data_IF_364133534498
#
_entry.id   IF_364133534498
#
_cell.length_a   1.000
_cell.length_b   1.000
_cell.length_c   1.000
_cell.angle_alpha   90.00
_cell.angle_beta   90.00
_cell.angle_gamma   90.00
#
_symmetry.space_group_name_H-M   'P 1'
#
loop_
_entity.id
_entity.type
_entity.pdbx_description
1 polymer ?
#
# COMPACT_ATOMS: atom_id res chain seq x y z
N UNK A 1 20.97 29.21 -36.88
CA UNK A 1 20.58 27.45 -37.19
C UNK A 1 21.32 27.20 -35.59
N UNK A 2 20.26 26.00 -35.32
CA UNK A 2 20.67 25.59 -34.04
C UNK A 2 21.41 24.42 -33.79
N UNK A 3 23.13 24.61 -33.38
CA UNK A 3 23.75 23.98 -33.37
C UNK A 3 24.56 22.44 -32.51
N UNK A 4 25.53 22.34 -32.46
CA UNK A 4 25.52 21.27 -31.34
C UNK A 4 25.73 21.83 -30.01
N UNK A 5 26.82 23.13 -29.87
CA UNK A 5 26.44 24.11 -29.14
C UNK A 5 25.70 24.35 -28.58
N UNK A 6 24.86 24.70 -28.58
CA UNK A 6 23.42 25.35 -28.71
C UNK A 6 22.55 24.22 -27.79
N UNK A 7 22.53 23.01 -28.24
CA UNK A 7 21.65 21.76 -27.61
C UNK A 7 22.80 21.42 -26.42
N UNK A 8 23.70 21.20 -26.46
CA UNK A 8 24.96 20.78 -25.36
C UNK A 8 24.85 21.67 -24.05
N UNK A 9 24.85 22.82 -24.69
CA UNK A 9 24.70 23.68 -23.31
C UNK A 9 23.04 23.94 -22.87
N UNK A 10 22.20 24.24 -24.02
CA UNK A 10 21.13 23.55 -23.00
C UNK A 10 20.88 22.51 -22.26
N UNK A 11 21.28 20.90 -22.18
CA UNK A 11 20.93 19.92 -21.87
C UNK A 11 22.08 20.11 -20.87
N UNK A 12 23.45 20.77 -20.41
CA UNK A 12 23.51 20.96 -19.13
C UNK A 12 22.93 21.91 -18.04
N UNK A 13 22.40 23.20 -18.95
CA UNK A 13 21.68 24.27 -17.89
C UNK A 13 20.08 23.50 -17.82
N UNK A 14 19.44 22.66 -18.41
CA UNK A 14 18.38 21.58 -17.96
C UNK A 14 18.67 20.87 -16.84
N UNK A 15 20.02 19.95 -17.04
CA UNK A 15 20.65 19.23 -15.67
C UNK A 15 20.58 19.80 -14.63
N UNK A 16 21.48 21.13 -14.71
CA UNK A 16 21.50 21.60 -13.15
C UNK A 16 20.06 22.16 -12.65
N UNK A 17 18.92 22.38 -13.68
CA UNK A 17 17.21 22.79 -12.89
C UNK A 17 16.67 21.58 -12.40
N UNK A 18 17.38 20.37 -13.12
CA UNK A 18 16.54 18.99 -12.46
C UNK A 18 15.45 18.78 -13.65
N UNK A 19 15.47 19.33 -14.56
CA UNK A 19 14.48 19.31 -15.90
C UNK A 19 14.86 17.91 -16.49
N UNK A 20 15.42 16.92 -15.99
CA UNK A 20 15.66 15.63 -17.05
C UNK A 20 15.02 15.35 -17.91
N UNK A 21 13.73 15.54 -18.74
CA UNK A 21 13.44 14.99 -19.70
C UNK A 21 13.93 16.23 -20.83
N UNK A 22 13.68 17.60 -20.51
CA UNK A 22 14.34 18.30 -21.20
C UNK A 22 15.93 18.66 -21.56
N UNK A 23 16.37 17.78 -20.52
CA UNK A 23 18.27 18.06 -20.43
C UNK A 23 18.64 16.54 -21.68
N UNK A 24 17.66 15.50 -21.33
CA UNK A 24 17.49 13.92 -22.09
C UNK A 24 17.54 14.67 -23.55
N UNK A 25 16.61 15.34 -23.88
CA UNK A 25 15.96 15.54 -25.76
C UNK A 25 17.47 16.55 -26.06
N UNK A 26 18.22 17.63 -25.06
CA UNK A 26 18.41 18.25 -25.45
C UNK A 26 20.34 17.67 -25.69
N UNK A 27 20.78 16.71 -24.56
CA UNK A 27 21.41 15.96 -25.12
C UNK A 27 21.48 14.76 -26.43
N UNK A 28 20.14 14.21 -27.08
CA UNK A 28 19.89 13.49 -27.97
C UNK A 28 20.16 14.12 -29.00
N UNK A 29 19.54 15.39 -29.10
CA UNK A 29 19.91 16.47 -30.40
C UNK A 29 21.37 17.11 -30.70
N UNK A 30 22.03 17.05 -28.91
CA UNK A 30 23.16 17.26 -29.13
C UNK A 30 24.48 16.41 -30.04
N UNK A 31 23.79 15.23 -29.75
CA UNK A 31 24.35 14.03 -30.22
C UNK A 31 24.29 13.63 -31.36
N UNK A 32 23.29 13.64 -31.63
CA UNK A 32 22.64 13.61 -33.47
C UNK A 32 23.45 14.39 -34.34
N UNK A 33 23.89 15.67 -33.68
CA UNK A 33 24.50 16.70 -35.40
C UNK A 33 26.07 16.50 -34.76
N UNK A 34 27.24 15.94 -33.54
CA UNK A 34 28.12 15.61 -33.32
C UNK A 34 28.05 13.97 -32.47
N UNK A 35 27.87 13.04 -33.06
CA UNK A 35 28.07 11.72 -32.74
C UNK A 35 29.00 11.01 -32.38
N UNK A 36 30.55 11.89 -32.02
CA UNK A 36 31.46 11.32 -32.02
C UNK A 36 32.01 12.05 -30.79
N UNK A 37 31.23 13.06 -30.24
CA UNK A 37 31.21 13.92 -29.12
C UNK A 37 31.38 13.19 -27.64
N UNK A 38 32.55 13.09 -27.22
CA UNK A 38 32.61 12.14 -26.15
C UNK A 38 31.79 12.62 -25.25
N UNK A 39 31.99 13.50 -24.58
CA UNK A 39 31.74 14.37 -23.47
C UNK A 39 30.40 14.33 -23.68
N UNK A 40 29.49 14.68 -24.61
CA UNK A 40 27.65 14.92 -25.21
C UNK A 40 26.97 12.89 -24.39
N UNK A 41 27.97 11.89 -25.23
CA UNK A 41 28.03 10.56 -24.27
C UNK A 41 27.62 10.26 -23.13
N UNK A 42 28.87 11.15 -22.61
CA UNK A 42 29.15 10.99 -20.78
C UNK A 42 28.31 11.90 -20.35
N UNK A 43 27.85 12.74 -20.77
CA UNK A 43 26.40 13.52 -20.06
C UNK A 43 25.20 13.14 -20.08
N UNK A 44 25.06 12.63 -21.15
CA UNK A 44 23.49 11.59 -21.01
C UNK A 44 23.66 10.24 -20.55
N UNK A 45 24.99 9.83 -20.48
CA UNK A 45 24.77 8.63 -19.81
C UNK A 45 24.57 8.70 -17.90
N UNK A 46 25.38 9.64 -17.69
CA UNK A 46 24.82 10.30 -16.46
C UNK A 46 23.43 10.71 -16.36
N UNK A 47 22.79 11.45 -17.12
CA UNK A 47 21.45 11.41 -17.20
C UNK A 47 20.76 10.84 -16.70
N UNK A 48 21.10 9.89 -17.75
CA UNK A 48 19.75 8.82 -18.35
C UNK A 48 20.57 7.84 -16.50
N UNK A 49 21.85 7.26 -16.11
CA UNK A 49 21.90 6.89 -15.07
C UNK A 49 21.32 7.38 -13.74
N UNK A 50 20.41 8.81 -13.91
CA UNK A 50 19.95 9.45 -12.87
C UNK A 50 18.58 9.25 -12.49
N UNK A 51 17.83 8.98 -13.73
CA UNK A 51 16.83 8.51 -13.96
C UNK A 51 16.64 6.93 -14.31
N UNK A 52 17.39 6.54 -13.61
CA UNK A 52 17.85 5.19 -13.26
C UNK A 52 17.79 4.15 -14.53
N UNK A 53 17.74 4.40 -16.04
CA UNK A 53 18.07 3.41 -17.01
C UNK A 53 19.28 3.25 -17.25
N UNK A 54 19.34 2.53 -16.56
CA UNK A 54 21.16 1.86 -16.61
C UNK A 54 21.43 1.23 -17.99
N UNK A 55 20.53 0.65 -18.63
CA UNK A 55 20.86 -0.52 -19.97
C UNK A 55 21.12 1.01 -21.00
N UNK A 56 20.54 1.44 -21.33
CA UNK A 56 20.73 2.68 -22.13
C UNK A 56 22.29 3.55 -21.70
N UNK A 57 22.72 3.94 -20.31
CA UNK A 57 23.44 4.87 -19.94
C UNK A 57 24.93 3.71 -20.23
N UNK A 58 24.72 2.10 -20.20
CA UNK A 58 25.94 1.59 -20.83
C UNK A 58 26.20 1.51 -22.49
N UNK A 59 24.78 1.57 -22.95
CA UNK A 59 25.21 1.74 -24.28
C UNK A 59 26.61 3.03 -24.93
N UNK A 60 25.79 4.63 -24.30
CA UNK A 60 26.54 5.61 -24.07
C UNK A 60 28.46 5.62 -23.39
N UNK A 61 28.47 4.97 -22.23
CA UNK A 61 29.63 4.56 -21.62
C UNK A 61 30.51 3.95 -22.65
N UNK A 62 29.94 3.15 -23.33
CA UNK A 62 30.61 1.60 -24.08
C UNK A 62 31.04 2.43 -25.34
N UNK A 63 30.28 3.48 -25.98
CA UNK A 63 30.92 4.23 -27.07
C UNK A 63 32.35 5.09 -26.88
N UNK A 64 32.24 5.29 -25.79
CA UNK A 64 33.17 6.17 -25.02
C UNK A 64 34.65 5.11 -24.46
N UNK A 65 34.60 4.33 -23.84
CA UNK A 65 35.21 3.19 -23.73
C UNK A 65 35.90 2.61 -25.19
N UNK A 66 35.11 2.74 -25.65
CA UNK A 66 36.11 1.83 -27.57
C UNK A 66 36.46 3.12 -28.21
N UNK A 67 36.15 4.03 -27.99
CA UNK A 67 36.87 5.65 -28.71
C UNK A 67 38.07 5.74 -27.94
N UNK A 68 38.02 6.00 -26.85
CA UNK A 68 39.18 6.16 -25.46
C UNK A 68 39.36 5.39 -25.20
N UNK A 69 40.11 4.23 -25.08
CA UNK A 69 40.33 2.94 -24.27
C UNK A 69 41.19 3.06 -22.99
N UNK A 70 41.85 4.54 -22.60
CA UNK A 70 42.27 5.06 -21.82
C UNK A 70 41.63 6.12 -21.02
N UNK A 71 39.95 6.03 -21.15
CA UNK A 71 39.10 7.31 -20.25
C UNK A 71 38.40 6.27 -19.46
N UNK A 72 39.40 6.39 -17.80
CA UNK A 72 39.39 5.84 -16.90
C UNK A 72 37.38 5.92 -16.19
N UNK A 73 37.59 7.55 -16.05
CA UNK A 73 36.03 7.71 -15.78
C UNK A 73 34.52 6.73 -16.57
N UNK A 74 35.27 6.71 -18.23
CA UNK A 74 34.18 6.17 -18.89
C UNK A 74 34.08 4.40 -18.52
N UNK A 75 35.39 3.68 -18.01
CA UNK A 75 35.13 2.81 -17.46
C UNK A 75 34.59 2.71 -16.46
N UNK A 76 34.99 3.44 -15.06
CA UNK A 76 34.00 3.46 -13.75
C UNK A 76 32.71 3.64 -14.17
N UNK A 77 32.42 4.48 -14.86
CA UNK A 77 30.79 4.66 -14.97
C UNK A 77 30.28 3.50 -15.37
N UNK A 78 30.74 3.08 -16.46
CA UNK A 78 29.89 1.71 -17.37
C UNK A 78 29.92 0.61 -16.50
N UNK A 79 31.00 0.16 -15.64
CA UNK A 79 31.40 -0.52 -14.63
C UNK A 79 30.57 -0.58 -13.32
N UNK A 80 29.79 0.66 -13.10
CA UNK A 80 28.89 1.27 -12.01
C UNK A 80 27.70 0.89 -12.16
N UNK A 81 27.52 1.31 -14.02
CA UNK A 81 26.24 0.99 -14.79
C UNK A 81 25.58 -0.72 -14.72
N UNK A 82 27.23 -1.45 -14.90
CA UNK A 82 26.75 -2.86 -15.47
C UNK A 82 26.51 -3.13 -13.87
N UNK A 83 26.69 -3.03 -12.44
CA UNK A 83 26.74 -3.19 -11.40
C UNK A 83 25.36 -3.33 -11.02
N UNK A 84 24.96 -2.14 -11.17
CA UNK A 84 23.35 -1.71 -11.23
C UNK A 84 22.29 -2.88 -11.97
N UNK A 85 22.83 -3.58 -12.92
CA UNK A 85 22.43 -4.36 -13.51
C UNK A 85 22.10 -5.85 -13.27
N UNK A 86 23.02 -6.13 -11.97
CA UNK A 86 23.58 -7.39 -11.92
C UNK A 86 25.07 -8.22 -12.65
N UNK A 87 25.21 -7.30 -13.55
CA UNK A 87 26.29 -8.09 -14.69
C UNK A 87 27.61 -8.10 -13.64
N UNK A 88 27.60 -8.76 -12.41
CA UNK A 88 28.84 -8.65 -11.69
C UNK A 88 30.23 -8.53 -12.51
N UNK A 89 30.53 -9.66 -13.13
CA UNK A 89 31.67 -10.30 -13.74
C UNK A 89 31.98 -9.36 -14.71
N UNK A 90 31.23 -8.57 -15.79
CA UNK A 90 31.56 -7.47 -16.97
C UNK A 90 32.16 -5.85 -15.76
N UNK A 91 30.98 -5.72 -14.77
CA UNK A 91 31.40 -4.67 -14.15
C UNK A 91 32.61 -4.70 -13.07
N UNK A 92 33.01 -5.93 -12.51
CA UNK A 92 34.51 -5.51 -12.08
C UNK A 92 35.21 -5.68 -13.51
N UNK A 93 35.53 -6.67 -14.25
CA UNK A 93 36.58 -6.06 -15.42
C UNK A 93 36.66 -4.90 -15.68
N UNK A 94 35.33 -3.46 -16.03
CA UNK A 94 35.35 -2.23 -16.48
C UNK A 94 35.92 -1.64 -14.99
N UNK A 95 35.88 -2.13 -13.97
CA UNK A 95 36.03 -1.01 -12.50
C UNK A 95 37.50 -1.24 -12.44
N UNK A 96 37.88 -2.90 -12.92
CA UNK A 96 39.48 -3.11 -12.82
C UNK A 96 40.52 -2.29 -13.99
N UNK A 97 39.29 -2.10 -15.18
CA UNK A 97 40.36 -1.45 -16.24
C UNK A 97 40.61 0.74 -15.60
N UNK A 98 39.72 0.82 -15.11
CA UNK A 98 39.50 2.37 -14.45
C UNK A 98 40.53 2.42 -13.31
N UNK A 99 40.97 1.58 -12.85
CA UNK A 99 41.87 1.31 -11.72
C UNK A 99 43.35 1.37 -12.08
N UNK A 100 43.36 0.11 -13.43
CA UNK A 100 44.61 0.24 -14.07
C UNK A 100 45.14 1.62 -15.01
N UNK A 101 44.19 2.68 -15.31
CA UNK A 101 44.36 3.69 -16.00
C UNK A 101 44.82 4.54 -14.81
N UNK A 102 43.80 4.85 -13.90
CA UNK A 102 44.23 5.67 -12.77
C UNK A 102 44.03 4.77 -10.85
N UNK A 103 45.54 4.72 -11.02
CA UNK A 103 45.57 3.88 -9.72
C UNK A 103 45.08 5.04 -8.39
N UNK A 104 44.64 6.10 -8.44
CA UNK A 104 44.14 6.86 -7.64
C UNK A 104 42.94 6.86 -7.58
N UNK A 105 42.02 6.25 -8.05
CA UNK A 105 40.75 6.20 -8.40
C UNK A 105 39.97 5.73 -7.37
N UNK A 106 39.80 6.71 -6.38
CA UNK A 106 39.27 6.16 -4.80
C UNK A 106 37.68 5.57 -5.39
N UNK A 107 37.04 6.18 -6.01
CA UNK A 107 35.00 5.83 -6.22
C UNK A 107 35.36 4.52 -7.00
N UNK A 108 36.24 3.97 -8.13
CA UNK A 108 36.69 3.41 -8.72
C UNK A 108 37.00 1.91 -7.97
N UNK A 109 37.79 2.35 -6.59
CA UNK A 109 38.30 1.21 -5.49
C UNK A 109 37.05 1.02 -4.42
N UNK A 110 36.17 1.59 -4.22
CA UNK A 110 35.23 1.33 -3.40
C UNK A 110 33.96 0.37 -3.96
N UNK A 111 33.91 0.85 -5.30
CA UNK A 111 32.55 0.08 -5.84
C UNK A 111 33.00 -1.10 -6.67
N UNK A 112 34.31 -1.22 -6.28
CA UNK A 112 34.88 -2.88 -6.45
C UNK A 112 34.89 -3.31 -5.45
N UNK A 113 35.17 -3.08 -4.20
CA UNK A 113 35.19 -3.32 -2.40
C UNK A 113 33.75 -3.45 -2.22
N UNK A 114 32.63 -2.73 -2.59
CA UNK A 114 31.40 -2.87 -2.41
C UNK A 114 31.19 -4.09 -3.65
N UNK A 115 31.21 -4.19 -4.28
CA UNK A 115 30.74 -5.67 -5.78
C UNK A 115 31.52 -6.59 -5.08
N UNK A 116 32.60 -6.77 -4.76
CA UNK A 116 33.24 -8.19 -4.17
C UNK A 116 33.19 -8.40 -2.54
N UNK A 117 32.48 -7.60 -1.80
CA UNK A 117 31.58 -7.69 -0.54
C UNK A 117 30.87 -8.20 -0.41
N UNK A 118 29.96 -8.67 -1.63
CA UNK A 118 28.77 -9.12 -2.09
C UNK A 118 27.67 -8.37 -1.16
N UNK A 119 27.77 -7.09 -0.78
CA UNK A 119 26.50 -5.90 -0.22
C UNK A 119 26.68 -5.45 -2.35
N UNK A 120 25.44 -6.64 -2.47
CA UNK A 120 24.82 -5.98 -4.14
C UNK A 120 24.32 -4.83 -4.00
N UNK A 121 24.31 -3.74 -4.90
CA UNK A 121 23.44 -2.44 -5.16
C UNK A 121 22.01 -3.13 -5.65
N UNK A 122 20.59 -3.08 -5.17
CA UNK A 122 20.11 -3.55 -5.53
C UNK A 122 19.78 -3.14 -6.56
N UNK A 123 19.51 -3.96 -7.88
CA UNK A 123 19.14 -3.74 -8.89
C UNK A 123 17.76 -3.12 -9.67
N UNK A 124 18.12 -2.93 -10.31
CA UNK A 124 16.48 -2.19 -11.28
C UNK A 124 15.42 -3.65 -11.31
N UNK A 125 16.01 -5.06 -11.47
CA UNK A 125 15.28 -6.15 -11.11
C UNK A 125 14.49 -6.77 -10.18
N UNK A 126 15.26 -6.39 -9.08
CA UNK A 126 15.25 -6.14 -7.79
C UNK A 126 14.70 -5.04 -6.89
N UNK A 127 14.64 -4.25 -7.02
CA UNK A 127 13.77 -2.83 -6.95
C UNK A 127 12.18 -2.73 -7.38
N UNK A 128 10.95 -3.20 -6.94
CA UNK A 128 9.94 -2.77 -7.18
C UNK A 128 9.79 -1.39 -7.15
N UNK A 129 9.31 -0.73 -7.69
CA UNK A 129 8.90 0.92 -7.75
C UNK A 129 7.21 1.19 -8.17
N UNK A 130 7.00 2.49 -7.58
CA UNK A 130 5.94 3.11 -7.49
C UNK A 130 5.86 3.54 -8.93
N UNK A 131 4.91 3.47 -9.93
CA UNK A 131 4.95 3.73 -10.85
C UNK A 131 5.33 5.44 -10.50
N UNK A 132 6.50 6.01 -12.20
CA UNK A 132 6.85 7.43 -12.16
C UNK A 132 5.52 8.06 -12.81
N UNK A 133 4.97 7.27 -13.60
CA UNK A 133 4.09 7.92 -14.63
C UNK A 133 2.66 7.30 -14.25
N UNK A 134 2.10 8.57 -14.54
CA UNK A 134 0.05 7.77 -15.01
C UNK A 134 0.18 6.86 -16.17
N UNK A 135 0.83 7.16 -17.07
CA UNK A 135 1.05 6.26 -18.54
C UNK A 135 1.54 4.63 -18.05
N UNK A 136 2.34 4.87 -16.77
CA UNK A 136 2.94 3.67 -16.54
C UNK A 136 1.87 2.64 -15.84
N UNK A 137 0.52 3.05 -15.51
CA UNK A 137 -0.65 2.11 -14.82
C UNK A 137 -1.49 1.74 -15.90
N UNK A 138 -1.84 0.52 -15.32
CA UNK A 138 -2.81 -0.30 -16.37
C UNK A 138 -4.13 -0.25 -16.02
N UNK A 139 -5.05 -0.93 -16.31
CA UNK A 139 -6.54 -0.56 -15.92
C UNK A 139 -6.12 -0.87 -14.04
N UNK A 140 -7.72 -0.63 -13.05
CA UNK A 140 -7.44 -0.38 -11.58
C UNK A 140 -6.39 -2.06 -11.43
N UNK A 141 -7.82 -3.16 -11.52
CA UNK A 141 -6.88 -4.51 -11.56
C UNK A 141 -5.80 -5.15 -11.45
N UNK A 142 -5.66 -4.76 -12.83
CA UNK A 142 -3.84 -5.03 -13.23
C UNK A 142 -2.70 -4.07 -12.43
N UNK A 143 -2.98 -2.50 -12.49
CA UNK A 143 -2.41 -2.12 -11.52
C UNK A 143 -1.79 -2.51 -9.86
N UNK A 144 -3.67 -2.72 -9.46
CA UNK A 144 -3.66 -3.14 -8.10
C UNK A 144 -2.79 -4.16 -7.43
N UNK A 145 -3.16 -5.29 -8.55
CA UNK A 145 -1.91 -6.74 -8.55
C UNK A 145 -0.54 -6.49 -8.74
N UNK A 146 -0.34 -5.67 -9.41
CA UNK A 146 1.19 -5.25 -9.56
C UNK A 146 1.99 -4.45 -8.47
N UNK A 147 1.02 -3.08 -8.25
CA UNK A 147 1.87 -1.84 -7.21
C UNK A 147 1.17 -2.39 -5.70
N UNK A 148 0.10 -3.07 -5.40
CA UNK A 148 -0.45 -2.78 -4.14
C UNK A 148 -0.32 -4.25 -3.62
N UNK A 149 -0.74 -5.51 -4.23
CA UNK A 149 -0.72 -6.94 -3.95
C UNK A 149 0.72 -7.02 -3.99
N UNK A 150 1.39 -6.61 -5.73
CA UNK A 150 2.70 -7.49 -5.98
C UNK A 150 2.65 -8.80 -6.86
N UNK A 151 3.17 -9.01 -7.99
CA UNK A 151 3.26 -9.47 -9.15
C UNK A 151 3.10 -10.95 -8.72
N UNK A 152 3.90 -11.59 -7.34
CA UNK A 152 3.47 -12.88 -6.60
C UNK A 152 2.97 -12.94 -5.80
N UNK A 153 2.19 -11.97 -5.46
CA UNK A 153 1.12 -12.22 -4.17
C UNK A 153 0.13 -13.88 -4.41
N UNK A 154 0.59 -14.41 -3.31
CA UNK A 154 -0.10 -15.73 -2.77
C UNK A 154 -1.12 -15.19 -2.03
N UNK A 155 -2.39 -15.95 -2.19
CA UNK A 155 -3.44 -15.64 -1.21
C UNK A 155 -2.91 -16.31 0.18
N UNK A 156 -3.87 -16.34 0.95
CA UNK A 156 -3.46 -16.79 2.31
C UNK A 156 -4.24 -18.16 2.62
N UNK A 157 -5.47 -18.55 1.75
CA UNK A 157 -6.50 -19.09 2.21
C UNK A 157 -7.12 -19.06 0.22
N UNK A 158 -7.29 -20.59 -0.20
CA UNK A 158 -8.37 -20.66 -1.81
C UNK A 158 -10.05 -20.49 -0.69
N UNK A 159 -10.68 -20.15 -1.72
CA UNK A 159 -12.25 -19.58 -1.50
C UNK A 159 -13.39 -20.78 -2.40
N UNK A 160 -14.08 -21.56 -1.96
CA UNK A 160 -15.35 -22.11 -2.75
C UNK A 160 -16.20 -21.11 -3.36
N UNK A 161 -17.00 -21.92 -4.36
CA UNK A 161 -17.43 -20.86 -4.96
C UNK A 161 -18.93 -20.50 -3.93
N UNK A 162 -19.24 -21.62 -2.98
CA UNK A 162 -20.47 -21.65 -2.06
C UNK A 162 -20.00 -21.47 -0.54
N UNK A 163 -18.98 -20.50 -0.33
CA UNK A 163 -18.81 -20.32 0.60
C UNK A 163 -19.31 -19.23 1.21
N UNK A 164 -19.78 -19.14 2.54
CA UNK A 164 -20.91 -18.25 3.36
C UNK A 164 -20.06 -17.25 3.84
N UNK A 165 -19.95 -15.79 3.48
CA UNK A 165 -19.59 -14.66 3.97
C UNK A 165 -19.97 -14.07 5.10
N UNK A 166 -19.27 -13.55 6.19
CA UNK A 166 -20.23 -12.98 6.98
C UNK A 166 -19.41 -11.10 7.14
N UNK A 167 -19.98 -10.19 6.84
CA UNK A 167 -19.46 -8.92 6.61
C UNK A 167 -19.55 -7.89 7.71
N UNK A 168 -18.76 -7.19 8.63
CA UNK A 168 -19.11 -6.32 9.26
C UNK A 168 -18.19 -5.07 9.75
N UNK A 169 -19.37 -3.76 9.30
CA UNK A 169 -18.38 -2.61 9.23
C UNK A 169 -19.37 -1.61 9.07
N UNK A 170 -19.16 -0.67 8.83
CA UNK A 170 -19.59 1.01 8.53
C UNK A 170 -20.30 0.80 6.86
N UNK A 171 -20.47 1.98 5.89
CA UNK A 171 -20.83 2.01 4.70
C UNK A 171 -19.81 1.24 3.24
N UNK A 172 -18.96 1.86 4.07
CA UNK A 172 -17.59 0.60 3.21
C UNK A 172 -17.68 -1.01 3.33
N UNK A 173 -18.17 -1.71 4.04
CA UNK A 173 -18.27 -3.07 4.50
C UNK A 173 -19.84 -3.23 3.70
N UNK A 174 -20.78 -2.63 3.67
CA UNK A 174 -22.27 -2.95 3.28
C UNK A 174 -22.02 -2.80 1.40
N UNK A 175 -21.25 -1.87 1.06
CA UNK A 175 -20.73 -2.00 -0.06
C UNK A 175 -20.07 -3.60 -0.70
N UNK A 176 -19.13 -3.38 0.03
CA UNK A 176 -18.57 -4.99 -0.51
C UNK A 176 -19.42 -6.27 -0.30
N UNK A 177 -20.18 -5.54 0.86
CA UNK A 177 -21.53 -6.94 1.19
C UNK A 177 -22.16 -7.47 -0.65
N UNK A 178 -22.78 -5.89 -1.06
CA UNK A 178 -23.77 -5.71 -1.77
C UNK A 178 -22.69 -6.16 -3.07
N UNK A 179 -21.70 -6.03 -3.07
CA UNK A 179 -20.85 -5.92 -4.62
C UNK A 179 -20.52 -7.78 -4.61
N UNK A 180 -20.08 -8.69 -3.47
CA UNK A 180 -20.09 -9.96 -3.21
C UNK A 180 -21.36 -10.83 -3.30
N UNK A 181 -22.41 -10.33 -2.92
CA UNK A 181 -23.49 -10.37 -3.63
C UNK A 181 -23.98 -10.46 -5.35
N UNK A 182 -23.77 -9.62 -5.86
CA UNK A 182 -23.37 -9.64 -7.42
C UNK A 182 -22.95 -10.49 -7.55
N UNK A 183 -21.72 -10.87 -6.97
CA UNK A 183 -20.71 -12.18 -7.30
C UNK A 183 -21.19 -13.45 -7.42
N UNK A 184 -22.21 -13.28 -6.43
CA UNK A 184 -23.34 -14.90 -6.76
C UNK A 184 -22.50 -15.39 -5.46
N UNK A 185 -22.11 -14.77 -4.49
CA UNK A 185 -21.80 -15.18 -3.12
C UNK A 185 -23.12 -15.15 -2.00
N UNK A 186 -23.15 -15.64 -1.40
CA UNK A 186 -23.83 -15.71 -0.17
C UNK A 186 -22.98 -14.86 0.97
N UNK A 187 -23.55 -14.15 1.40
CA UNK A 187 -23.10 -13.03 2.19
C UNK A 187 -24.49 -12.02 3.43
N UNK A 188 -24.44 -12.69 4.87
CA UNK A 188 -24.64 -11.98 6.09
C UNK A 188 -24.02 -10.96 6.09
N UNK A 189 -24.84 -9.97 6.21
CA UNK A 189 -23.72 -8.60 6.54
C UNK A 189 -24.01 -7.74 8.26
N UNK A 190 -23.72 -7.55 8.84
CA UNK A 190 -23.91 -6.81 10.46
C UNK A 190 -23.37 -5.20 10.27
N UNK A 191 -24.05 -3.98 9.53
CA UNK A 191 -23.71 -3.06 9.64
C UNK A 191 -23.86 -2.35 10.63
N UNK A 192 -23.06 -1.56 10.77
CA UNK A 192 -23.27 -0.24 11.91
C UNK A 192 -22.75 1.16 11.69
N UNK A 193 -22.87 2.23 12.58
CA UNK A 193 -22.74 2.92 12.10
C UNK A 193 -20.97 3.46 12.51
N UNK A 194 -20.08 4.45 11.09
CA UNK A 194 -19.23 4.73 11.20
C UNK A 194 -19.01 5.26 12.63
N UNK A 195 -19.69 5.97 13.32
CA UNK A 195 -19.55 6.92 14.78
C UNK A 195 -19.09 5.71 15.61
N UNK A 196 -18.96 4.50 15.89
CA UNK A 196 -18.96 3.55 16.71
C UNK A 196 -17.78 2.22 15.61
N UNK A 197 -17.25 2.77 14.99
CA UNK A 197 -16.23 1.78 13.96
C UNK A 197 -15.05 1.97 14.48
N UNK A 198 -14.28 1.50 16.15
CA UNK A 198 -13.18 1.81 16.34
C UNK A 198 -12.92 0.66 16.72
N UNK A 199 -11.83 0.17 16.97
CA UNK A 199 -11.23 -1.10 17.91
C UNK A 199 -11.69 -1.79 18.81
N UNK A 200 -11.90 -0.50 19.75
CA UNK A 200 -13.10 -0.48 20.69
C UNK A 200 -13.56 -1.08 20.74
N UNK A 201 -14.80 -0.36 20.33
CA UNK A 201 -16.39 -0.33 20.02
C UNK A 201 -16.31 -2.18 19.54
N UNK A 202 -15.74 -2.56 18.34
CA UNK A 202 -15.24 -3.44 17.40
C UNK A 202 -15.32 -4.86 18.74
N UNK A 203 -14.36 -4.45 19.22
CA UNK A 203 -14.33 -5.56 20.43
C UNK A 203 -15.08 -5.76 21.48
N UNK A 204 -15.85 -4.87 21.71
CA UNK A 204 -17.08 -4.81 22.82
C UNK A 204 -18.33 -5.22 22.12
N UNK A 205 -18.13 -5.03 21.14
CA UNK A 205 -19.36 -5.38 20.08
C UNK A 205 -18.96 -7.37 19.90
N UNK A 206 -18.30 -7.45 19.81
CA UNK A 206 -18.05 -9.24 19.94
C UNK A 206 -18.27 -9.79 21.02
N UNK A 207 -17.51 -8.85 21.96
CA UNK A 207 -18.25 -9.68 23.60
C UNK A 207 -19.80 -9.51 23.40
N UNK A 208 -20.62 -8.54 23.37
CA UNK A 208 -22.02 -7.95 23.31
C UNK A 208 -22.40 -9.64 22.54
N UNK A 209 -21.94 -9.41 21.40
CA UNK A 209 -22.49 -11.00 20.38
C UNK A 209 -22.63 -12.10 21.44
N UNK A 210 -21.45 -12.44 22.34
CA UNK A 210 -21.20 -13.62 22.99
C UNK A 210 -21.93 -13.54 24.30
N UNK A 211 -22.54 -12.67 24.70
CA UNK A 211 -23.05 -12.24 26.04
C UNK A 211 -21.88 -11.90 27.23
N UNK A 212 -20.58 -11.55 26.85
CA UNK A 212 -19.95 -11.76 28.14
C UNK A 212 -19.67 -10.58 28.15
N UNK A 213 -20.25 -8.82 27.19
CA UNK A 213 -20.27 -7.68 27.78
C UNK A 213 -20.29 -7.41 29.40
N UNK A 214 -19.98 -7.23 30.39
CA UNK A 214 -20.23 -6.83 31.82
C UNK A 214 -20.67 -5.29 32.18
N UNK A 215 -20.01 -4.83 30.93
CA UNK A 215 -19.98 -2.89 31.51
C UNK A 215 -21.82 -2.73 30.69
N UNK A 216 -22.41 -2.89 31.82
CA UNK A 216 -24.13 -2.34 31.64
C UNK A 216 -24.41 -1.66 30.65
N UNK A 217 -23.10 -0.28 30.84
CA UNK A 217 -23.45 1.38 30.10
C UNK A 217 -23.45 0.92 28.56
N UNK A 218 -22.12 0.02 28.58
CA UNK A 218 -21.82 -0.22 26.91
C UNK A 218 -22.94 -0.97 26.22
N UNK A 219 -23.02 -2.02 27.42
CA UNK A 219 -24.40 -2.84 26.76
C UNK A 219 -25.42 -2.16 25.97
N UNK A 220 -26.30 -0.90 27.29
CA UNK A 220 -26.92 -0.54 26.82
C UNK A 220 -26.96 0.79 25.35
N UNK A 221 -25.56 1.00 25.19
CA UNK A 221 -25.58 1.65 24.29
C UNK A 221 -25.58 0.94 22.88
N UNK A 222 -24.86 -0.59 22.95
CA UNK A 222 -24.87 -1.64 22.14
C UNK A 222 -26.69 -2.00 21.32
N UNK A 223 -27.31 -1.93 22.27
CA UNK A 223 -28.55 -2.55 22.84
C UNK A 223 -29.45 -1.43 21.85
N UNK A 224 -29.58 0.20 22.30
CA UNK A 224 -29.63 1.52 21.33
C UNK A 224 -29.18 1.17 19.60
N UNK A 225 -27.79 1.01 19.27
CA UNK A 225 -27.48 1.31 18.20
C UNK A 225 -27.98 -0.42 17.25
N UNK A 226 -28.61 -1.48 18.07
CA UNK A 226 -28.89 -2.28 17.13
C UNK A 226 -30.29 -2.97 17.53
N UNK A 227 -31.27 -2.10 18.18
CA UNK A 227 -32.16 -2.13 18.11
C UNK A 227 -33.38 -3.56 17.85
N UNK A 228 -32.62 -4.12 16.67
CA UNK A 228 -33.50 -5.32 15.46
C UNK A 228 -32.54 -6.34 15.94
N UNK A 229 -31.78 -6.14 16.43
CA UNK A 229 -30.49 -7.59 16.29
C UNK A 229 -30.39 -8.12 17.58
N UNK A 230 -30.94 -9.18 17.88
CA UNK A 230 -30.52 -10.34 19.20
C UNK A 230 -28.82 -10.36 18.72
N UNK A 231 -28.16 -10.14 20.20
CA UNK A 231 -26.73 -10.91 19.64
C UNK A 231 -26.40 -11.91 19.84
N UNK A 232 -27.48 -12.59 19.96
CA UNK A 232 -27.50 -14.10 19.69
C UNK A 232 -27.15 -14.66 17.83
N UNK A 233 -28.11 -13.51 17.55
CA UNK A 233 -28.24 -14.15 15.84
C UNK A 233 -26.59 -13.65 15.25
N UNK A 234 -26.10 -12.69 15.94
CA UNK A 234 -24.64 -12.30 15.24
C UNK A 234 -23.44 -13.68 15.62
N UNK A 235 -23.71 -14.31 16.81
CA UNK A 235 -23.03 -15.40 17.13
C UNK A 235 -23.01 -16.37 16.45
N UNK A 236 -24.68 -17.05 15.70
CA UNK A 236 -25.50 -17.94 14.56
C UNK A 236 -24.59 -17.20 13.25
N UNK A 237 -24.61 -16.26 12.97
CA UNK A 237 -23.87 -16.05 11.87
C UNK A 237 -22.43 -16.15 11.46
N UNK A 238 -22.09 -15.69 12.66
CA UNK A 238 -20.14 -16.23 12.72
C UNK A 238 -19.98 -17.51 12.56
N UNK A 239 -21.38 -18.23 13.64
CA UNK A 239 -20.82 -19.89 13.54
C UNK A 239 -21.05 -20.58 12.62
N UNK A 240 -21.48 -19.76 11.57
CA UNK A 240 -21.61 -20.68 9.68
C UNK A 240 -21.10 -19.91 8.98
N UNK A 241 -19.99 -18.51 8.95
CA UNK A 241 -19.06 -18.16 8.02
C UNK A 241 -17.95 -19.43 8.28
N UNK A 242 -17.77 -19.21 6.55
CA UNK A 242 -16.40 -20.26 5.90
C UNK A 242 -15.74 -18.81 5.55
N UNK A 243 -15.95 -17.26 5.80
CA UNK A 243 -15.22 -16.14 5.84
C UNK A 243 -15.79 -15.00 6.21
N UNK A 244 -14.94 -14.60 7.37
CA UNK A 244 -15.79 -13.22 7.85
C UNK A 244 -14.22 -11.81 7.32
N UNK A 245 -15.25 -11.23 6.66
CA UNK A 245 -14.25 -9.78 6.26
C UNK A 245 -14.81 -8.54 7.48
N UNK A 246 -13.95 -8.88 8.24
CA UNK A 246 -13.50 -7.62 8.96
C UNK A 246 -13.58 -6.40 8.29
N UNK A 247 -13.89 -5.18 8.64
CA UNK A 247 -13.74 -4.04 7.99
C UNK A 247 -13.60 -3.15 9.11
N UNK A 248 -12.17 -2.34 9.00
CA UNK A 248 -11.82 -1.97 10.43
C UNK A 248 -11.65 -0.34 9.80
N UNK A 249 -12.62 0.41 10.70
CA UNK A 249 -12.68 2.14 10.59
C UNK A 249 -12.02 2.82 11.07
N UNK A 250 -12.00 4.27 11.14
CA UNK A 250 -11.75 5.32 12.18
C UNK A 250 -12.83 6.11 12.67
N UNK A 251 -13.27 5.42 14.41
CA UNK A 251 -14.45 6.37 14.93
C UNK A 251 -13.63 6.90 16.26
N UNK A 252 -14.32 8.12 16.48
CA UNK A 252 -13.77 8.34 17.74
C UNK A 252 -13.95 8.22 19.01
N UNK A 253 -12.92 7.78 19.81
CA UNK A 253 -12.61 6.93 20.95
C UNK A 253 -12.74 7.77 22.12
N UNK A 254 -13.45 7.69 23.02
CA UNK A 254 -14.12 8.55 24.17
C UNK A 254 -14.05 7.33 25.47
N UNK A 255 -12.97 8.26 26.32
CA UNK A 255 -12.62 7.41 27.38
C UNK A 255 -13.45 8.33 28.87
N UNK A 256 -14.08 7.62 30.00
CA UNK A 256 -14.15 8.31 30.90
C UNK A 256 -13.03 9.31 32.22
N UNK A 257 -13.30 10.35 31.89
CA UNK A 257 -12.24 10.64 32.71
C UNK A 257 -12.50 10.30 34.36
N UNK A 258 -13.50 9.86 35.08
CA UNK A 258 -13.49 9.67 36.48
C UNK A 258 -12.87 8.55 36.20
N UNK A 259 -12.94 7.15 35.67
CA UNK A 259 -12.80 5.50 34.94
C UNK A 259 -11.59 5.56 34.59
N UNK A 260 -11.60 6.21 33.13
CA UNK A 260 -10.65 5.85 32.20
C UNK A 260 -11.00 5.02 31.07
N UNK A 261 -11.93 4.44 31.69
CA UNK A 261 -12.99 3.13 30.98
C UNK A 261 -13.49 3.46 29.51
N UNK A 262 -12.98 2.53 27.98
CA UNK A 262 -13.96 3.38 27.52
C UNK A 262 -15.33 3.46 27.46
N UNK A 263 -16.05 4.42 26.56
CA UNK A 263 -17.29 4.83 26.81
C UNK A 263 -17.72 5.07 25.36
N UNK A 264 -19.33 4.96 24.96
CA UNK A 264 -19.92 5.23 24.26
C UNK A 264 -21.31 6.08 24.50
N UNK A 265 -20.76 7.87 24.02
CA UNK A 265 -21.35 8.70 25.06
C UNK A 265 -22.87 8.59 24.21
N UNK A 266 -23.89 8.70 24.70
CA UNK A 266 -25.34 8.23 25.04
C UNK A 266 -25.98 10.00 24.51
N UNK A 267 -25.57 10.88 25.07
CA UNK A 267 -25.85 12.44 25.00
C UNK A 267 -25.95 12.69 23.70
N UNK A 268 -26.89 13.50 22.68
CA UNK A 268 -26.45 13.96 21.65
C UNK A 268 -26.23 15.53 21.86
N UNK A 269 -26.13 16.13 23.17
CA UNK A 269 -25.16 17.48 23.76
C UNK A 269 -23.68 17.06 23.68
N UNK A 270 -23.27 17.55 22.54
CA UNK A 270 -21.62 16.98 22.15
C UNK A 270 -20.61 18.27 23.72
N UNK A 271 -20.99 19.19 23.68
CA UNK A 271 -20.86 20.22 24.70
C UNK A 271 -20.63 19.80 25.89
N UNK A 272 -21.26 18.80 26.46
CA UNK A 272 -20.93 18.81 27.69
C UNK A 272 -19.96 17.46 27.43
N UNK A 273 -19.77 16.89 26.68
CA UNK A 273 -18.70 15.80 26.69
C UNK A 273 -17.29 16.05 26.87
N UNK A 274 -16.61 17.22 26.70
CA UNK A 274 -15.48 17.64 27.50
C UNK A 274 -14.83 17.57 28.66
N UNK A 275 -16.70 17.75 29.20
CA UNK A 275 -16.44 18.20 31.71
C UNK A 275 -16.07 16.19 31.87
N UNK A 276 -16.94 15.07 30.93
CA UNK A 276 -17.48 13.69 31.52
C UNK A 276 -16.18 13.09 30.45
N UNK A 277 -15.62 13.11 29.45
CA UNK A 277 -15.03 12.40 28.45
C UNK A 277 -13.72 12.84 28.26
N UNK A 278 -12.54 11.86 27.91
CA UNK A 278 -11.13 12.37 26.95
C UNK A 278 -11.67 11.70 25.37
N UNK A 279 -11.24 12.67 24.47
CA UNK A 279 -10.79 12.04 23.55
C UNK A 279 -9.63 12.11 23.16
N UNK A 280 -9.24 11.04 22.66
CA UNK A 280 -7.92 10.81 21.85
C UNK A 280 -7.15 9.94 20.63
N UNK A 281 -6.43 10.37 20.31
CA UNK A 281 -5.91 9.05 19.28
C UNK A 281 -5.53 8.15 19.93
N UNK A 282 -5.71 6.68 19.48
CA UNK A 282 -5.32 5.26 20.18
C UNK A 282 -4.00 5.19 19.47
N UNK A 283 -3.70 4.14 20.49
CA UNK A 283 -1.85 3.47 19.94
C UNK A 283 -2.16 2.60 19.28
N UNK A 284 -0.51 1.72 18.52
CA UNK A 284 -0.78 0.94 17.92
C UNK A 284 -1.18 -0.27 18.99
N UNK A 285 -0.39 -0.56 19.96
CA UNK A 285 -0.31 -1.68 20.93
C UNK A 285 -2.23 -1.50 21.48
N UNK A 286 -2.87 -0.25 21.44
CA UNK A 286 -4.23 -0.62 22.15
C UNK A 286 -5.17 -1.23 20.80
N UNK A 287 -4.67 -0.85 19.24
CA UNK A 287 -5.56 -1.07 18.33
C UNK A 287 -5.35 -2.76 18.39
N UNK A 288 -4.10 -3.42 17.86
CA UNK A 288 -3.53 -4.62 18.24
C UNK A 288 -4.17 -5.79 18.68
N UNK A 289 -3.94 -5.24 20.10
CA UNK A 289 -4.76 -5.80 21.42
C UNK A 289 -6.13 -5.85 21.02
N UNK A 290 -6.82 -5.14 20.78
CA UNK A 290 -8.43 -5.33 20.05
C UNK A 290 -8.37 -6.28 19.08
N UNK A 291 -7.85 -5.72 18.15
CA UNK A 291 -7.64 -6.86 17.03
C UNK A 291 -7.31 -8.42 17.41
N UNK A 292 -6.81 -8.69 18.08
CA UNK A 292 -6.24 -10.01 18.25
C UNK A 292 -7.35 -10.71 18.95
N UNK A 293 -8.32 -9.60 20.37
CA UNK A 293 -9.34 -10.30 21.15
C UNK A 293 -10.09 -10.58 20.02
N UNK A 294 -10.88 -9.73 19.04
CA UNK A 294 -11.52 -9.96 18.20
C UNK A 294 -11.45 -11.15 17.01
N UNK A 295 -10.00 -11.57 16.73
CA UNK A 295 -9.52 -12.59 16.03
C UNK A 295 -9.91 -13.98 16.89
N UNK A 296 -9.44 -13.80 18.32
CA UNK A 296 -9.74 -14.81 19.33
C UNK A 296 -10.90 -15.24 19.87
N UNK A 297 -12.06 -14.48 19.47
CA UNK A 297 -13.43 -14.33 19.70
C UNK A 297 -14.07 -15.17 19.07
N UNK A 298 -13.73 -14.10 17.57
CA UNK A 298 -14.43 -15.29 16.63
C UNK A 298 -13.67 -16.29 16.30
N UNK A 299 -12.29 -17.00 16.41
CA UNK A 299 -12.39 -18.13 16.04
C UNK A 299 -13.02 -19.22 17.42
N UNK A 300 -13.09 -18.86 18.57
CA UNK A 300 -13.58 -19.55 19.41
C UNK A 300 -15.54 -19.96 19.08
N UNK A 301 -15.48 -19.11 18.14
CA UNK A 301 -17.14 -19.41 17.45
C UNK A 301 -17.10 -20.31 16.34
N UNK A 302 -15.95 -19.59 15.63
CA UNK A 302 -15.86 -21.01 14.47
C UNK A 302 -14.33 -21.10 14.32
N UNK A 303 -13.63 -22.02 14.73
CA UNK A 303 -11.70 -22.39 14.64
C UNK A 303 -11.51 -22.00 13.29
N UNK A 304 -12.56 -22.85 12.51
CA UNK A 304 -12.26 -23.01 11.06
C UNK A 304 -12.50 -22.02 9.82
N UNK A 305 -13.12 -21.18 10.42
CA UNK A 305 -13.26 -19.60 9.47
C UNK A 305 -11.75 -18.77 8.82
N UNK A 306 -11.98 -18.49 7.60
CA UNK A 306 -11.10 -17.42 7.49
C UNK A 306 -10.87 -16.13 7.75
N UNK A 307 -10.38 -14.92 8.12
CA UNK A 307 -10.68 -14.05 8.65
C UNK A 307 -9.83 -12.97 7.94
N UNK A 308 -10.81 -12.33 7.12
CA UNK A 308 -10.03 -10.93 6.19
C UNK A 308 -10.08 -9.95 7.22
N UNK A 309 -8.86 -9.12 7.22
CA UNK A 309 -8.60 -7.25 8.15
C UNK A 309 -8.82 -6.83 6.40
N UNK A 310 -9.51 -6.05 6.18
CA UNK A 310 -9.45 -4.93 5.73
C UNK A 310 -9.53 -3.18 6.44
N UNK A 311 -9.25 -2.25 6.21
CA UNK A 311 -9.02 -1.16 6.29
C UNK A 311 -9.91 -0.42 5.61
N UNK A 312 -11.31 0.63 6.46
CA UNK A 312 -11.94 1.48 5.58
C UNK A 312 -10.98 2.37 5.02
N UNK A 313 -11.04 3.01 3.64
CA UNK A 313 -10.97 3.57 3.00
C UNK A 313 -11.87 5.51 3.62
N UNK A 314 -13.23 4.97 3.94
CA UNK A 314 -13.81 5.92 3.95
C UNK A 314 -13.10 6.96 5.24
N UNK A 315 -13.35 8.42 4.31
CA UNK A 315 -12.59 9.70 5.48
C UNK A 315 -13.72 10.10 6.70
N UNK A 316 -12.69 10.07 7.54
CA UNK A 316 -13.82 10.02 9.28
C UNK A 316 -14.20 11.83 8.85
N UNK A 317 -15.49 11.43 9.36
CA UNK A 317 -16.53 12.69 9.47
C UNK A 317 -16.67 13.58 10.27
N UNK A 318 -15.89 13.23 11.49
CA UNK A 318 -15.40 14.81 12.20
C UNK A 318 -14.23 14.69 13.37
N UNK A 319 -14.09 15.36 14.02
CA UNK A 319 -13.53 15.27 15.45
C UNK A 319 -13.72 16.24 16.28
N UNK A 320 -13.56 15.55 17.83
CA UNK A 320 -13.76 17.11 18.74
C UNK A 320 -12.46 17.14 19.31
N UNK A 321 -11.87 18.53 18.29
CA UNK A 321 -10.44 19.59 19.19
C UNK A 321 -9.58 19.25 17.78
N UNK A 322 -8.51 19.85 18.05
CA UNK A 322 -7.16 19.65 16.91
C UNK A 322 -6.61 18.61 17.87
N UNK A 323 -6.32 17.96 16.63
CA UNK A 323 -5.92 18.19 15.32
C UNK A 323 -6.99 18.31 14.30
N UNK A 324 -6.72 19.00 12.65
CA UNK A 324 -8.08 19.05 11.87
C UNK A 324 -8.21 17.38 11.59
N UNK A 325 -9.69 17.53 11.16
CA UNK A 325 -10.17 15.84 10.58
C UNK A 325 -9.46 15.31 9.62
N UNK A 326 -8.81 15.99 8.82
CA UNK A 326 -7.94 15.13 7.91
C UNK A 326 -6.49 14.74 8.90
N UNK A 327 -6.06 15.19 9.74
CA UNK A 327 -5.04 15.00 10.54
C UNK A 327 -5.18 14.11 11.09
N UNK A 328 -6.33 13.62 12.42
CA UNK A 328 -6.91 12.74 13.13
C UNK A 328 -6.75 11.59 12.01
N UNK A 329 -7.67 11.71 10.66
CA UNK A 329 -7.60 10.50 10.15
C UNK A 329 -6.77 10.01 9.39
N UNK A 330 -5.30 10.53 8.79
CA UNK A 330 -4.34 9.92 8.91
C UNK A 330 -3.49 9.21 9.82
N UNK A 331 -3.45 9.73 10.59
CA UNK A 331 -2.83 9.10 11.83
C UNK A 331 -3.12 8.14 12.19
N UNK A 332 -5.09 8.26 12.34
CA UNK A 332 -5.57 7.23 13.17
C UNK A 332 -5.73 5.37 11.95
N UNK A 333 -5.31 5.90 10.44
CA UNK A 333 -5.41 5.08 9.39
C UNK A 333 -4.37 4.51 9.42
N UNK A 334 -2.79 5.32 9.85
CA UNK A 334 -1.65 4.81 9.50
C UNK A 334 -1.44 3.79 10.92
N UNK A 335 -2.22 4.27 12.17
CA UNK A 335 -1.81 3.48 13.16
C UNK A 335 -2.63 2.58 13.46
N UNK A 336 -3.52 2.06 12.79
CA UNK A 336 -4.46 0.82 12.70
C UNK A 336 -3.69 -0.13 11.16
N UNK A 337 -3.08 0.52 10.87
CA UNK A 337 -2.29 0.17 9.56
C UNK A 337 -1.16 -0.78 9.67
N UNK A 338 -0.64 0.21 10.99
CA UNK A 338 0.74 -0.23 11.42
C UNK A 338 0.34 -1.87 12.79
N UNK A 339 -0.91 -1.74 13.05
CA UNK A 339 -1.40 -2.57 14.08
C UNK A 339 -1.71 -3.47 13.68
N UNK A 340 -2.34 -3.89 12.13
CA UNK A 340 -2.63 -5.19 11.91
C UNK A 340 -0.94 -4.82 10.82
N UNK A 341 -0.17 -4.87 10.27
CA UNK A 341 1.19 -5.15 10.10
C UNK A 341 1.56 -5.69 11.11
N UNK A 342 1.18 -6.13 12.73
CA UNK A 342 2.13 -6.20 13.34
C UNK A 342 1.53 -7.87 13.35
N UNK A 343 0.15 -8.16 13.67
CA UNK A 343 -0.14 -9.24 13.44
C UNK A 343 -0.23 -10.03 13.17
N UNK A 344 -0.04 -9.48 11.04
CA UNK A 344 0.16 -10.21 10.11
C UNK A 344 1.58 -10.89 10.05
N UNK A 345 2.68 -10.10 10.68
CA UNK A 345 3.96 -10.71 10.73
C UNK A 345 3.96 -11.73 11.93
N UNK A 346 3.00 -12.15 12.21
CA UNK A 346 3.11 -13.19 13.15
C UNK A 346 2.87 -14.49 12.40
N UNK A 347 1.90 -14.11 11.04
CA UNK A 347 1.21 -15.38 10.26
C UNK A 347 0.76 -15.70 10.57
N UNK A 348 -0.72 -14.96 11.48
CA UNK A 348 -1.56 -16.04 12.14
C UNK A 348 -2.68 -16.89 11.28
N UNK A 349 -2.88 -18.49 11.63
CA UNK A 349 -3.16 -19.10 10.85
C UNK A 349 -4.58 -19.05 10.33
N UNK A 350 -4.94 -18.87 8.90
CA UNK A 350 -6.01 -18.53 8.32
C UNK A 350 -6.89 -17.05 8.27
N UNK A 351 -5.89 -16.01 8.94
CA UNK A 351 -6.18 -14.63 8.73
C UNK A 351 -5.41 -13.85 8.16
N UNK A 352 -5.83 -13.31 6.79
CA UNK A 352 -5.06 -12.55 6.23
C UNK A 352 -6.04 -10.62 6.08
N UNK A 353 -4.60 -9.81 5.68
CA UNK A 353 -5.01 -8.45 5.45
C UNK A 353 -5.65 -8.11 3.80
N UNK A 354 -6.52 -7.88 3.31
CA UNK A 354 -7.19 -7.42 2.19
C UNK A 354 -6.51 -5.25 1.72
N UNK A 355 -5.75 -5.27 1.35
CA UNK A 355 -5.18 -3.79 1.17
C UNK A 355 -6.50 -3.07 0.29
N UNK A 356 -7.59 -2.80 1.15
CA UNK A 356 -8.74 -2.20 0.44
C UNK A 356 -8.31 -0.72 0.16
N UNK A 357 -7.87 -0.14 1.29
CA UNK A 357 -7.47 1.11 1.86
C UNK A 357 -6.40 1.84 0.61
N UNK A 358 -5.40 0.66 0.77
CA UNK A 358 -4.25 0.73 -0.04
C UNK A 358 -4.83 1.14 -1.45
N UNK A 359 -5.44 0.48 -1.90
CA UNK A 359 -6.38 0.15 -3.51
C UNK A 359 -7.00 1.53 -3.75
N UNK A 360 -7.76 1.92 -2.82
CA UNK A 360 -8.62 3.18 -3.05
C UNK A 360 -7.28 4.58 -2.93
N UNK A 361 -6.86 4.42 -1.85
CA UNK A 361 -5.77 5.59 -1.44
C UNK A 361 -5.03 5.85 -2.49
N UNK A 362 -4.09 5.20 -2.76
CA UNK A 362 -3.41 4.85 -3.18
C UNK A 362 -3.15 4.79 -4.90
N UNK A 363 -3.62 3.80 -5.43
CA UNK A 363 -3.60 4.20 -6.96
C UNK A 363 -5.30 4.41 -7.28
N UNK A 364 -6.39 4.10 -6.36
CA UNK A 364 -7.88 4.90 -7.19
C UNK A 364 -7.43 6.12 -7.85
N UNK A 365 -6.50 7.02 -6.87
CA UNK A 365 -6.34 8.36 -7.28
C UNK A 365 -6.41 9.05 -8.88
N UNK A 366 -5.79 7.74 -9.40
CA UNK A 366 -5.28 7.90 -10.74
C UNK A 366 -6.50 7.36 -12.21
N UNK A 367 -7.71 6.91 -11.42
CA UNK A 367 -8.79 6.66 -12.03
C UNK A 367 -9.78 7.35 -11.87
N UNK A 368 -10.24 7.59 -13.05
CA UNK A 368 -11.17 8.15 -13.04
C UNK A 368 -12.36 7.78 -12.11
N UNK A 369 -13.73 8.26 -11.34
CA UNK A 369 -15.07 8.00 -10.40
C UNK A 369 -14.62 7.03 -9.30
N UNK A 370 -13.81 7.56 -8.26
CA UNK A 370 -13.41 7.10 -7.06
C UNK A 370 -14.31 7.25 -6.26
N UNK A 371 -15.04 8.63 -6.21
CA UNK A 371 -15.84 8.85 -4.47
C UNK A 371 -16.91 9.70 -5.22
N UNK A 372 -18.31 9.58 -4.50
CA UNK A 372 -19.40 9.84 -4.64
C UNK A 372 -20.07 10.27 -6.03
N UNK A 373 -20.16 9.33 -6.96
CA UNK A 373 -20.51 9.33 -8.22
C UNK A 373 -22.41 8.55 -8.10
N UNK A 374 -21.99 8.14 -7.60
CA UNK A 374 -24.04 7.64 -7.17
C UNK A 374 -24.67 7.88 -6.34
N UNK A 375 -23.86 8.20 -5.46
CA UNK A 375 -25.48 9.40 -4.63
C UNK A 375 -24.51 10.80 -4.01
N UNK A 376 -23.56 11.31 -4.42
CA UNK A 376 -23.03 12.54 -4.49
C UNK A 376 -22.27 12.61 -3.07
N UNK A 377 -21.93 11.27 -2.34
CA UNK A 377 -21.29 11.85 -1.14
C UNK A 377 -19.95 11.62 -1.46
N UNK A 378 -18.95 12.72 -1.24
CA UNK A 378 -17.54 12.17 -1.74
C UNK A 378 -16.50 11.88 -0.63
N UNK A 379 -17.31 10.86 0.45
CA UNK A 379 -16.60 9.80 0.99
C UNK A 379 -17.09 8.50 0.91
N UNK A 380 -17.87 8.26 -0.20
CA UNK A 380 -17.76 6.79 -0.46
C UNK A 380 -17.69 6.50 -1.30
N UNK A 381 -16.73 5.51 -1.56
CA UNK A 381 -15.94 4.61 -2.58
C UNK A 381 -17.08 4.55 -3.87
N UNK A 382 -16.58 4.73 -5.44
CA UNK A 382 -17.50 4.29 -6.14
C UNK A 382 -17.96 2.77 -6.26
N UNK A 383 -18.85 2.65 -6.73
CA UNK A 383 -19.32 1.13 -7.03
C UNK A 383 -18.16 0.21 -7.85
N UNK A 384 -17.82 1.21 -9.41
CA UNK A 384 -16.65 0.73 -9.99
C UNK A 384 -15.59 0.41 -9.08
N UNK A 385 -15.10 0.92 -8.38
CA UNK A 385 -13.91 0.53 -7.34
C UNK A 385 -14.36 -0.15 -6.73
N UNK A 386 -15.58 -0.89 -6.19
CA UNK A 386 -15.73 -1.82 -4.98
C UNK A 386 -16.09 -2.65 -5.93
N UNK A 387 -16.56 -2.66 -7.46
CA UNK A 387 -17.05 -4.40 -7.47
C UNK A 387 -15.37 -4.52 -8.32
N UNK A 388 -14.46 -3.40 -8.65
CA UNK A 388 -13.06 -4.18 -8.86
C UNK A 388 -12.22 -4.64 -7.80
N UNK A 389 -12.50 -4.33 -6.43
CA UNK A 389 -11.87 -5.05 -5.00
C UNK A 389 -12.06 -6.18 -5.43
N UNK A 390 -13.81 -6.67 -5.15
CA UNK A 390 -14.36 -7.88 -4.93
C UNK A 390 -13.89 -8.69 -6.10
N UNK A 391 -13.85 -8.07 -7.65
CA UNK A 391 -13.20 -9.11 -8.54
C UNK A 391 -12.24 -9.46 -7.79
N UNK A 392 -11.02 -8.60 -7.76
CA UNK A 392 -9.62 -9.44 -7.45
C UNK A 392 -9.50 -9.89 -6.42
N UNK A 393 -9.82 -9.74 -5.00
CA UNK A 393 -10.33 -10.69 -4.15
C UNK A 393 -10.36 -11.89 -4.06
N UNK A 394 -11.54 -11.95 -4.99
CA UNK A 394 -12.43 -13.26 -5.62
C UNK A 394 -11.38 -14.10 -6.31
N UNK A 395 -10.81 -13.69 -7.39
CA UNK A 395 -9.71 -14.00 -8.03
C UNK A 395 -8.85 -14.31 -7.38
N UNK A 396 -8.07 -13.82 -6.82
CA UNK A 396 -6.87 -14.27 -5.88
C UNK A 396 -7.04 -15.02 -5.11
N UNK A 397 -8.11 -15.56 -4.59
CA UNK A 397 -8.52 -16.70 -3.20
C UNK A 397 -9.49 -17.54 -4.07
N UNK A 398 -9.06 -17.77 -5.71
CA UNK A 398 -9.58 -18.87 -6.23
C UNK A 398 -8.99 -20.26 -6.19
N UNK A 399 -10.10 -21.19 -6.29
CA UNK A 399 -9.40 -22.66 -6.22
C UNK A 399 -8.30 -23.01 -7.59
N UNK A 400 -8.64 -22.17 -8.31
CA UNK A 400 -8.15 -22.47 -10.34
C UNK A 400 -6.40 -21.61 -9.95
N UNK A 401 -6.19 -21.17 -9.03
CA UNK A 401 -4.84 -20.73 -9.39
C UNK A 401 -3.79 -21.34 -9.35
N UNK A 402 -3.83 -22.84 -8.70
CA UNK A 402 -3.04 -23.88 -8.78
C UNK A 402 -2.43 -24.24 -10.22
N UNK A 403 -3.50 -24.56 -11.45
CA UNK A 403 -3.00 -24.80 -12.86
C UNK A 403 -2.61 -23.53 -13.10
N UNK A 404 -2.19 -23.08 -13.31
CA UNK A 404 -1.51 -21.51 -13.94
C UNK A 404 -0.13 -21.85 -14.03
N UNK A 405 0.13 -21.76 -13.01
CA UNK A 405 1.54 -21.66 -12.65
C UNK A 405 1.96 -23.14 -13.08
N UNK A 406 1.65 -24.34 -13.15
CA UNK A 406 2.65 -25.45 -13.84
C UNK A 406 2.23 -25.55 -15.36
N UNK A 407 2.88 -24.72 -16.36
CA UNK A 407 2.94 -24.87 -17.36
C UNK A 407 3.75 -24.55 -17.80
#
# INVERSE_FOLDING_TARGET
MMDFDFHYNQGLDFFKKGLLQKSETSYRSAIQLNPNHLNAHMQLGLLLSKMLRFEEATTHFQVICDTDPNNAHAHAALGEALSVLGRRKEAISMIKRAITIKPDFFQAKNTLHQIQSGRERATNETVKRWPILIDELKDFSQSAQEYVLGPNSKPAFTLTNEANFFTLGSCFAENLAKSLRAHGRIVKNLPFSEEINSTYANRHLIEWSLSRLEDEDLKASFDKSFPAIDPSEIKKSLSKADVVIFTVGVAPCFFSRETGRFVIPKSNNVSLWGDSFQFRTTSVSENKENLQKIIEMIREINENTKIVLTLSPVPLKGTLNTPSVMQADSISKSTLRIAINEIMTNNPSGVSYWPSFEMVRWLGVYFENVFGLEDGRSRHVSSYVIDNIIELFLNHHSEDQEDKIGT
#
